data_IF_588431687879
#
_entry.id   IF_588431687879
#
_cell.length_a   1.000
_cell.length_b   1.000
_cell.length_c   1.000
_cell.angle_alpha   90.00
_cell.angle_beta   90.00
_cell.angle_gamma   90.00
#
_symmetry.space_group_name_H-M   'P 1'
#
loop_
_entity.id
_entity.type
_entity.pdbx_description
1 polymer ?
#
# COMPACT_ATOMS: atom_id res chain seq x y z
N UNK A 1 10.39 21.72 -0.94
CA UNK A 1 9.45 20.75 -0.97
C UNK A 1 8.77 20.93 -2.39
N UNK A 2 7.84 20.22 -2.41
CA UNK A 2 7.22 19.91 -3.62
C UNK A 2 5.85 20.86 -3.34
N UNK A 3 5.19 21.33 -3.82
CA UNK A 3 3.93 21.97 -3.93
C UNK A 3 3.11 21.36 -4.06
N UNK A 4 2.71 21.20 -2.45
CA UNK A 4 0.59 20.47 -2.51
C UNK A 4 0.34 21.19 -3.36
N UNK A 5 -0.41 20.22 -4.40
CA UNK A 5 -1.35 21.07 -5.61
C UNK A 5 -2.96 20.22 -6.21
N UNK A 6 -3.79 20.93 -5.26
CA UNK A 6 -5.02 20.51 -5.67
C UNK A 6 -5.02 19.97 -7.28
N UNK A 7 -5.40 19.21 -7.54
CA UNK A 7 -5.43 18.73 -9.42
C UNK A 7 -7.47 17.69 -9.46
N UNK A 8 -7.14 18.30 -10.75
CA UNK A 8 -8.40 17.22 -11.01
C UNK A 8 -7.27 16.61 -11.77
N UNK A 9 -7.27 14.95 -11.78
CA UNK A 9 -7.41 13.63 -12.47
C UNK A 9 -8.16 12.83 -12.84
N UNK A 10 -7.47 12.38 -14.56
CA UNK A 10 -8.32 11.20 -14.95
C UNK A 10 -8.23 9.97 -14.47
N UNK A 11 -9.13 9.20 -14.65
CA UNK A 11 -8.78 7.72 -13.92
C UNK A 11 -8.73 7.00 -15.33
N UNK A 12 -7.29 6.82 -15.19
CA UNK A 12 -6.75 5.50 -16.52
C UNK A 12 -7.67 4.14 -16.70
N UNK A 13 -7.47 3.54 -15.28
CA UNK A 13 -8.06 2.11 -15.10
C UNK A 13 -8.63 1.72 -13.86
N UNK A 14 -8.98 0.64 -13.63
CA UNK A 14 -9.71 0.46 -12.49
C UNK A 14 -10.41 -0.92 -12.64
N UNK A 15 -9.55 -1.87 -11.34
CA UNK A 15 -9.97 -2.96 -11.52
C UNK A 15 -10.54 -3.49 -10.26
N UNK A 16 -11.04 -4.93 -9.63
CA UNK A 16 -11.36 -5.09 -8.45
C UNK A 16 -10.24 -6.24 -8.04
N UNK A 17 -9.47 -6.38 -7.46
CA UNK A 17 -8.30 -7.45 -6.99
C UNK A 17 -8.64 -8.31 -6.08
N UNK A 18 -9.68 -8.19 -5.52
CA UNK A 18 -10.42 -8.84 -4.41
C UNK A 18 -11.47 -8.50 -3.70
N UNK A 19 -12.51 -8.99 -3.15
CA UNK A 19 -13.45 -8.58 -2.34
C UNK A 19 -13.60 -7.09 -1.46
N UNK A 20 -14.53 -6.21 -1.55
CA UNK A 20 -14.21 -4.93 -1.36
C UNK A 20 -12.90 -4.37 -1.37
N UNK A 21 -11.53 -5.22 -2.44
CA UNK A 21 -10.47 -4.16 -2.71
C UNK A 21 -9.96 -3.77 -3.79
N UNK A 22 -10.18 -2.51 -4.16
CA UNK A 22 -10.51 -2.02 -5.87
C UNK A 22 -8.97 -1.24 -5.83
N UNK A 23 -8.09 -1.51 -7.04
CA UNK A 23 -7.14 -0.87 -7.86
C UNK A 23 -7.49 0.42 -8.74
N UNK A 24 -6.92 1.36 -8.54
CA UNK A 24 -7.15 2.42 -9.64
C UNK A 24 -5.59 3.25 -10.22
N UNK A 25 -5.36 3.40 -11.39
CA UNK A 25 -4.84 3.81 -11.76
C UNK A 25 -5.24 5.15 -12.35
N UNK A 26 -4.35 6.52 -11.64
CA UNK A 26 -4.82 7.93 -12.51
C UNK A 26 -3.86 8.77 -13.06
N UNK A 27 -4.27 9.62 -13.65
CA UNK A 27 -3.12 10.30 -14.84
C UNK A 27 -3.22 11.35 -13.69
N UNK A 28 -1.84 11.87 -13.48
CA UNK A 28 -1.15 12.98 -12.19
C UNK A 28 -0.27 13.51 -12.57
N UNK A 29 -0.02 14.09 -12.37
CA UNK A 29 1.65 15.55 -12.12
C UNK A 29 2.43 15.08 -11.14
N UNK A 30 1.63 14.61 -9.68
CA UNK A 30 2.06 14.53 -8.51
C UNK A 30 2.75 12.89 -8.27
N UNK A 31 2.85 12.52 -9.84
CA UNK A 31 3.82 11.59 -9.93
C UNK A 31 5.22 11.27 -9.87
N UNK A 32 5.31 12.43 -10.72
CA UNK A 32 6.75 12.94 -11.09
C UNK A 32 7.52 13.50 -9.39
N UNK A 33 7.17 13.73 -8.34
CA UNK A 33 7.21 13.72 -7.08
C UNK A 33 7.37 12.71 -6.38
N UNK A 34 6.03 12.32 -5.92
CA UNK A 34 5.54 10.90 -5.28
C UNK A 34 7.03 10.13 -4.88
N UNK A 35 6.88 9.19 -3.67
CA UNK A 35 7.33 8.72 -3.10
C UNK A 35 7.20 7.79 -2.37
N UNK A 36 7.53 6.12 -2.53
CA UNK A 36 7.48 5.49 -1.82
C UNK A 36 6.54 5.37 0.02
N UNK A 37 5.31 5.16 0.36
CA UNK A 37 5.10 5.70 1.36
C UNK A 37 4.07 6.77 1.85
N UNK A 38 4.16 7.64 0.95
CA UNK A 38 3.36 8.71 0.68
C UNK A 38 2.13 8.17 0.32
N UNK A 39 1.28 9.02 0.44
CA UNK A 39 -0.53 9.32 -0.12
C UNK A 39 -0.93 10.22 -0.84
N UNK A 40 -2.33 10.09 -1.51
CA UNK A 40 -3.07 11.23 -1.70
C UNK A 40 -4.53 11.32 -0.87
N UNK A 41 -5.30 12.96 -1.05
CA UNK A 41 -6.15 12.87 -0.79
C UNK A 41 -7.02 12.86 -1.62
N UNK A 42 -8.12 11.94 -1.96
CA UNK A 42 -8.92 11.62 -2.75
C UNK A 42 -10.49 12.62 -2.04
N UNK A 43 -10.92 13.40 -3.11
CA UNK A 43 -12.65 14.14 -3.13
C UNK A 43 -13.24 13.13 -3.90
N UNK A 44 -14.63 13.09 -3.52
CA UNK A 44 -15.63 12.82 -4.80
C UNK A 44 -16.01 13.81 -5.15
N UNK A 45 -16.83 13.64 -6.66
CA UNK A 45 -17.29 14.57 -6.88
C UNK A 45 -18.98 14.99 -6.39
N UNK A 46 -19.41 14.54 -5.28
CA UNK A 46 -20.87 14.68 -4.39
C UNK A 46 -20.43 15.47 -3.51
N UNK A 47 -20.95 16.41 -3.59
CA UNK A 47 -21.25 17.69 -2.79
C UNK A 47 -21.33 17.69 -1.35
N UNK A 48 -22.42 16.15 -0.97
CA UNK A 48 -22.69 15.58 0.31
C UNK A 48 -22.00 15.28 1.10
N UNK A 49 -20.47 14.58 0.16
CA UNK A 49 -19.31 14.11 0.70
C UNK A 49 -18.06 14.65 1.12
N UNK A 50 -18.34 15.97 1.97
CA UNK A 50 -17.37 17.12 2.07
C UNK A 50 -15.61 16.58 2.32
N UNK A 51 -15.35 15.74 3.14
CA UNK A 51 -14.32 15.27 3.66
C UNK A 51 -13.42 14.14 2.33
N UNK A 52 -12.37 14.08 2.56
CA UNK A 52 -11.65 13.81 1.80
C UNK A 52 -11.24 12.23 2.14
N UNK A 53 -10.67 11.17 0.99
CA UNK A 53 -10.30 10.20 1.27
C UNK A 53 -8.80 9.97 1.15
N UNK A 54 -7.89 9.55 2.48
CA UNK A 54 -6.54 9.31 2.15
C UNK A 54 -6.15 8.21 1.96
N UNK A 55 -5.53 7.95 0.99
CA UNK A 55 -5.53 6.54 0.11
C UNK A 55 -3.92 6.63 -0.19
N UNK A 56 -3.27 5.93 0.51
CA UNK A 56 -1.85 5.28 -0.02
C UNK A 56 -1.55 5.29 -1.36
N UNK A 57 -0.24 5.89 -1.81
CA UNK A 57 0.46 5.40 -3.00
C UNK A 57 0.85 4.09 -2.69
N UNK A 58 0.23 3.06 -3.96
CA UNK A 58 0.57 1.98 -4.47
C UNK A 58 2.11 1.93 -5.08
N UNK A 59 2.02 2.31 -5.87
CA UNK A 59 2.81 2.36 -7.43
C UNK A 59 3.01 3.83 -8.09
N UNK A 60 3.98 4.11 -8.77
CA UNK A 60 4.34 5.41 -8.96
C UNK A 60 5.40 4.92 -10.84
N UNK A 61 4.82 5.12 -11.80
CA UNK A 61 4.80 5.62 -12.89
C UNK A 61 5.69 6.99 -13.01
N UNK A 62 6.30 7.55 -13.16
CA UNK A 62 7.36 8.97 -13.81
C UNK A 62 7.44 9.00 -14.78
N UNK A 63 7.42 8.13 -16.05
CA UNK A 63 7.72 8.26 -17.21
C UNK A 63 6.78 8.26 -17.90
N UNK A 64 5.18 7.49 -17.11
CA UNK A 64 3.85 7.94 -18.09
C UNK A 64 2.76 8.81 -17.10
N UNK A 65 3.59 9.28 -16.25
CA UNK A 65 2.95 10.63 -14.73
C UNK A 65 1.67 9.86 -14.52
N UNK A 66 1.63 8.77 -13.78
CA UNK A 66 0.69 8.09 -13.14
C UNK A 66 0.88 7.46 -12.28
N UNK A 67 -0.51 7.67 -11.03
CA UNK A 67 -0.09 6.73 -9.47
C UNK A 67 -1.33 5.63 -9.59
N UNK A 68 -1.13 4.93 -9.43
CA UNK A 68 -1.40 3.69 -8.32
C UNK A 68 -2.03 3.76 -7.15
N UNK A 69 -3.01 3.57 -6.96
CA UNK A 69 -3.86 3.77 -5.75
C UNK A 69 -4.54 2.41 -5.38
N UNK A 70 -4.82 2.20 -4.08
CA UNK A 70 -5.25 0.71 -3.52
C UNK A 70 -5.84 1.06 -2.34
N UNK A 71 -7.66 0.52 -2.14
CA UNK A 71 -8.45 1.10 -1.60
C UNK A 71 -9.52 0.32 -1.01
N UNK A 72 -9.95 -0.14 0.07
CA UNK A 72 -11.42 -0.75 0.26
C UNK A 72 -12.39 -0.03 0.34
N UNK A 73 -13.50 -0.55 -0.03
CA UNK A 73 -14.92 0.08 0.03
C UNK A 73 -15.27 -1.08 1.58
N UNK A 74 -15.63 -0.18 2.75
CA UNK A 74 -15.76 -0.77 3.75
C UNK A 74 -17.17 -0.55 4.12
N UNK A 75 -18.01 0.21 3.49
CA UNK A 75 -19.45 0.12 3.59
C UNK A 75 -20.55 1.10 2.57
N UNK A 76 -21.51 0.71 2.21
CA UNK A 76 -22.41 1.50 1.28
C UNK A 76 -22.65 2.90 1.69
N UNK A 77 -22.47 3.89 0.73
CA UNK A 77 -22.56 5.16 0.96
C UNK A 77 -21.30 6.12 1.26
N UNK A 78 -20.02 5.01 1.22
CA UNK A 78 -18.84 5.81 1.45
C UNK A 78 -18.47 6.29 0.37
N UNK A 79 -17.37 7.64 0.32
CA UNK A 79 -16.79 8.31 -0.86
C UNK A 79 -15.34 6.79 -1.34
N UNK A 80 -15.45 6.03 -0.87
CA UNK A 80 -14.48 4.74 -1.30
C UNK A 80 -15.42 4.04 -2.57
N UNK A 81 -16.74 3.67 -1.85
CA UNK A 81 -17.55 3.25 -2.76
C UNK A 81 -18.24 4.04 -4.15
N UNK A 82 -18.04 5.04 -4.02
CA UNK A 82 -18.23 6.35 -5.43
C UNK A 82 -16.84 5.78 -6.01
N UNK A 83 -16.05 5.98 -5.71
CA UNK A 83 -14.68 5.51 -6.49
C UNK A 83 -14.68 3.98 -6.99
N UNK A 84 -15.21 3.34 -6.36
CA UNK A 84 -15.29 1.97 -6.61
C UNK A 84 -16.18 1.86 -8.25
N UNK A 85 -17.00 3.09 -8.22
CA UNK A 85 -17.82 2.87 -8.83
C UNK A 85 -17.16 3.75 -10.53
N UNK A 86 -16.34 4.33 -10.69
CA UNK A 86 -15.66 5.09 -11.73
C UNK A 86 -14.70 4.10 -12.70
N UNK A 87 -15.04 4.70 -13.69
CA UNK A 87 -14.76 4.03 -15.27
C UNK A 87 -13.33 5.04 -15.60
N UNK A 88 -12.60 4.06 -16.61
CA UNK A 88 -11.56 4.89 -17.33
C UNK A 88 -12.51 6.14 -17.89
N UNK A 89 -11.79 7.51 -18.14
CA UNK A 89 -11.85 8.34 -18.44
C UNK A 89 -12.33 9.46 -17.52
N UNK A 90 -13.36 9.19 -16.12
CA UNK A 90 -14.07 9.67 -15.40
C UNK A 90 -12.96 10.77 -14.68
N UNK A 91 -13.56 11.73 -13.96
CA UNK A 91 -12.41 12.55 -13.43
C UNK A 91 -12.70 12.66 -12.08
N UNK A 92 -11.70 12.89 -10.85
CA UNK A 92 -11.96 13.61 -9.13
C UNK A 92 -10.77 14.57 -9.37
N UNK A 93 -10.95 15.39 -8.39
CA UNK A 93 -9.97 16.10 -7.38
C UNK A 93 -9.32 15.35 -6.55
N UNK A 94 -7.78 15.39 -6.19
CA UNK A 94 -6.97 14.88 -5.45
C UNK A 94 -6.11 16.09 -5.03
N UNK A 95 -5.78 16.21 -3.96
CA UNK A 95 -4.56 17.01 -3.01
C UNK A 95 -3.29 15.76 -3.16
N UNK A 96 -2.26 15.68 -3.93
CA UNK A 96 -0.96 15.16 -3.26
C UNK A 96 0.15 15.39 -4.11
N UNK A 97 1.36 14.86 -3.68
CA UNK A 97 1.33 13.68 -3.16
C UNK A 97 1.86 14.49 -1.22
N UNK A 98 1.32 13.86 -0.82
CA UNK A 98 1.34 13.88 1.06
C UNK A 98 1.82 13.05 2.03
N UNK A 99 2.49 13.65 2.47
CA UNK A 99 3.39 12.53 4.10
C UNK A 99 5.03 12.75 3.55
N UNK A 100 5.63 11.92 4.35
CA UNK A 100 7.23 12.23 4.13
C UNK A 100 7.60 10.79 3.75
N UNK A 101 6.81 9.63 3.29
CA UNK A 101 7.46 8.89 2.67
C UNK A 101 8.40 7.66 3.21
N UNK A 102 8.67 6.75 3.27
CA UNK A 102 9.82 5.43 3.87
C UNK A 102 10.93 6.00 3.39
N UNK A 103 12.11 6.18 4.68
CA UNK A 103 13.55 6.56 4.14
C UNK A 103 14.10 5.44 3.44
N UNK A 104 14.35 5.74 2.27
CA UNK A 104 15.25 4.23 1.59
C UNK A 104 16.69 3.89 2.01
N UNK A 105 17.18 5.31 2.44
CA UNK A 105 18.75 5.38 2.56
C UNK A 105 18.91 4.58 3.79
N UNK A 106 17.68 4.52 5.09
CA UNK A 106 18.12 3.71 5.83
C UNK A 106 18.42 2.24 5.78
N UNK A 107 17.63 1.79 4.64
CA UNK A 107 17.92 0.41 4.21
C UNK A 107 19.22 -0.24 3.43
N UNK A 108 19.89 0.97 2.74
CA UNK A 108 20.85 0.72 1.74
C UNK A 108 22.33 -0.77 2.77
N UNK A 109 22.01 -1.79 2.01
CA UNK A 109 23.38 -2.89 2.20
C UNK A 109 22.90 -3.24 3.52
N UNK A 110 21.19 -3.49 3.99
CA UNK A 110 21.17 -4.34 5.13
C UNK A 110 20.21 -5.21 4.79
N UNK A 111 19.27 -6.23 5.97
CA UNK A 111 18.30 -7.30 5.55
C UNK A 111 17.36 -6.43 6.07
N UNK A 112 16.24 -6.41 4.84
CA UNK A 112 14.98 -5.10 4.97
C UNK A 112 13.71 -6.55 5.52
N UNK A 113 13.14 -6.43 6.53
CA UNK A 113 11.44 -6.51 6.48
C UNK A 113 10.67 -5.86 5.98
N UNK A 114 10.32 -5.98 4.80
CA UNK A 114 8.73 -5.27 4.50
C UNK A 114 7.87 -5.78 5.07
N UNK A 115 7.07 -4.88 6.02
CA UNK A 115 6.02 -5.99 6.08
C UNK A 115 4.33 -5.36 6.21
N UNK A 116 3.55 -6.04 5.36
CA UNK A 116 2.11 -5.44 4.84
C UNK A 116 1.14 -6.03 5.64
N UNK A 117 0.39 -5.32 6.26
CA UNK A 117 -1.34 -6.08 7.08
C UNK A 117 -2.63 -6.16 5.73
N UNK A 118 -3.33 -6.88 5.46
CA UNK A 118 -4.58 -6.04 5.47
C UNK A 118 -4.26 -5.07 3.59
N UNK A 119 -5.31 -3.80 3.80
CA UNK A 119 -5.10 -2.71 3.34
C UNK A 119 -3.95 -2.02 3.65
N UNK A 120 -2.87 -1.83 4.10
CA UNK A 120 -1.45 -1.73 4.28
C UNK A 120 -0.47 -2.43 3.34
N UNK A 121 -0.79 -3.56 2.77
CA UNK A 121 -0.16 -4.31 1.85
C UNK A 121 0.50 -3.59 0.45
N UNK A 122 -0.75 -2.18 -0.29
CA UNK A 122 -0.09 -1.92 -1.16
C UNK A 122 0.86 -0.67 -1.01
N UNK A 123 1.06 0.28 -0.09
CA UNK A 123 2.02 0.86 0.20
C UNK A 123 3.25 0.44 0.21
N UNK A 124 3.62 -0.88 0.84
CA UNK A 124 4.56 -1.56 1.07
C UNK A 124 5.60 -1.93 -0.84
N UNK A 125 4.18 -2.12 -1.85
CA UNK A 125 5.29 -2.33 -3.07
C UNK A 125 6.50 -1.86 -4.10
N UNK A 126 5.56 0.22 -3.45
CA UNK A 126 6.41 0.70 -4.35
C UNK A 126 7.58 0.85 -3.88
N UNK A 127 7.90 0.91 -2.30
CA UNK A 127 8.96 0.08 -1.53
C UNK A 127 9.60 -0.91 -2.10
N UNK A 128 9.08 -1.93 -2.02
CA UNK A 128 9.95 -3.31 -2.43
C UNK A 128 10.44 -3.12 -3.82
N UNK A 129 10.12 -2.40 -4.38
CA UNK A 129 10.57 -1.97 -6.13
C UNK A 129 11.36 -0.95 -5.64
N UNK A 130 11.63 0.73 -5.08
CA UNK A 130 12.65 1.65 -4.92
C UNK A 130 13.96 0.70 -4.09
N UNK A 131 13.42 -0.03 -3.36
CA UNK A 131 14.47 -0.52 -2.04
C UNK A 131 15.86 -0.84 -2.36
N UNK A 132 17.24 -0.68 -2.56
CA UNK A 132 18.07 -1.52 -2.73
C UNK A 132 18.74 -2.15 -1.83
N UNK A 133 18.28 -3.00 -1.55
CA UNK A 133 18.85 -3.98 -0.12
C UNK A 133 18.63 -5.34 -0.29
N UNK A 134 18.65 -6.55 0.82
CA UNK A 134 18.24 -7.88 0.37
C UNK A 134 16.55 -7.75 1.72
N UNK A 135 15.48 -8.48 0.83
CA UNK A 135 14.31 -7.94 1.37
C UNK A 135 13.21 -9.54 1.26
N UNK A 136 12.98 -9.30 2.72
CA UNK A 136 12.14 -10.51 3.08
C UNK A 136 10.67 -9.52 3.37
N UNK A 137 9.57 -10.15 2.35
CA UNK A 137 8.33 -9.70 2.51
C UNK A 137 7.28 -10.46 3.00
N UNK A 138 6.90 -9.50 4.10
CA UNK A 138 6.06 -9.90 4.95
C UNK A 138 4.54 -9.64 4.54
N UNK A 139 3.31 -10.78 3.95
CA UNK A 139 2.70 -10.15 3.88
C UNK A 139 1.43 -11.06 4.53
N UNK A 140 0.62 -9.86 5.63
CA UNK A 140 -0.39 -10.35 6.15
C UNK A 140 -1.93 -10.16 5.79
N UNK A 141 -2.60 -11.22 5.07
CA UNK A 141 -3.96 -11.22 4.60
C UNK A 141 -4.80 -11.31 5.91
N UNK A 142 -7.01 -12.04 5.40
CA UNK A 142 -7.25 -12.67 6.36
C UNK A 142 -7.45 -13.82 5.41
N UNK A 143 -7.25 -14.04 4.57
CA UNK A 143 -8.12 -14.91 4.06
C UNK A 143 -7.35 -15.98 2.27
N UNK A 144 -7.62 -16.42 1.48
CA UNK A 144 -6.76 -16.69 -0.02
C UNK A 144 -6.79 -15.30 -0.44
N UNK A 145 -7.39 -14.54 -0.39
CA UNK A 145 -7.34 -13.41 -1.18
C UNK A 145 -6.61 -12.03 -1.18
N UNK A 146 -5.00 -12.77 -1.36
CA UNK A 146 -3.56 -12.36 -1.37
C UNK A 146 -3.39 -11.82 -2.43
N UNK A 147 -4.32 -10.46 -2.49
CA UNK A 147 -3.87 -9.67 -3.72
C UNK A 147 -2.69 -8.76 -4.09
N UNK A 148 -2.27 -8.48 -5.13
CA UNK A 148 -0.71 -8.23 -4.81
C UNK A 148 0.73 -8.94 -5.02
N UNK A 149 0.18 -10.66 -4.57
CA UNK A 149 1.75 -11.62 -4.07
C UNK A 149 2.42 -11.14 -5.58
N UNK A 150 2.09 -11.26 -6.54
CA UNK A 150 2.78 -11.76 -7.98
C UNK A 150 3.75 -10.49 -7.43
N UNK A 151 3.28 -9.64 -7.50
CA UNK A 151 3.78 -8.01 -7.96
C UNK A 151 5.01 -8.37 -6.87
N UNK A 152 4.76 -9.00 -6.18
CA UNK A 152 6.12 -8.60 -4.45
C UNK A 152 6.62 -9.96 -4.97
N UNK A 153 6.51 -11.17 -5.38
CA UNK A 153 7.63 -11.83 -5.77
C UNK A 153 8.37 -11.67 -7.02
N UNK A 154 8.33 -10.91 -7.82
CA UNK A 154 9.17 -9.68 -8.75
C UNK A 154 10.28 -9.05 -7.68
N UNK A 155 9.86 -8.74 -6.70
CA UNK A 155 11.05 -7.90 -5.70
C UNK A 155 11.77 -8.17 -4.77
N UNK A 156 11.72 -9.40 -4.33
CA UNK A 156 12.23 -10.07 -3.18
C UNK A 156 11.75 -11.50 -2.51
N UNK A 157 12.05 -11.71 -1.47
CA UNK A 157 11.68 -13.34 -1.09
C UNK A 157 9.73 -13.04 -0.38
N UNK A 158 8.88 -13.66 -0.80
CA UNK A 158 7.71 -13.27 -0.20
C UNK A 158 7.20 -14.59 0.94
N UNK A 159 7.21 -13.89 1.90
CA UNK A 159 6.25 -14.77 3.07
C UNK A 159 5.02 -14.32 3.30
N UNK A 160 3.68 -15.28 3.09
CA UNK A 160 2.21 -14.94 3.36
C UNK A 160 1.92 -15.44 4.84
N UNK A 161 0.72 -14.59 5.72
CA UNK A 161 0.40 -15.30 6.32
C UNK A 161 -1.34 -14.90 6.63
N UNK A 162 -2.12 -16.46 6.85
CA UNK A 162 -3.36 -15.73 6.76
C UNK A 162 -3.65 -15.88 7.99
N UNK A 163 -5.10 -15.26 8.22
CA UNK A 163 -5.95 -16.04 9.51
C UNK A 163 -6.20 -16.86 9.34
N UNK A 164 -6.80 -17.39 8.73
CA UNK A 164 -7.76 -18.57 8.59
C UNK A 164 -6.79 -19.97 8.41
N UNK A 165 -5.49 -19.39 7.96
CA UNK A 165 -4.97 -20.58 7.40
C UNK A 165 -4.60 -21.19 5.70
N UNK A 166 -5.72 -20.53 4.98
CA UNK A 166 -5.60 -20.66 3.48
C UNK A 166 -4.30 -21.20 3.08
N UNK A 167 -3.64 -19.95 3.06
CA UNK A 167 -2.37 -20.36 2.20
C UNK A 167 -1.42 -19.35 3.43
N UNK A 168 0.08 -20.19 3.42
CA UNK A 168 1.25 -19.79 3.79
C UNK A 168 0.88 -20.14 5.19
N UNK A 169 1.50 -19.13 6.42
CA UNK A 169 1.72 -19.60 7.47
C UNK A 169 0.45 -19.17 8.45
N UNK A 170 -0.36 -20.09 8.98
CA UNK A 170 -1.57 -19.64 9.56
C UNK A 170 -1.44 -18.78 10.85
N UNK A 171 -2.19 -17.62 10.89
CA UNK A 171 -2.04 -16.79 11.99
C UNK A 171 -1.67 -15.21 10.96
N UNK A 172 -0.80 -14.32 11.95
CA UNK A 172 -0.47 -12.73 11.50
C UNK A 172 1.06 -12.98 11.19
N UNK A 173 1.60 -11.31 11.01
CA UNK A 173 3.08 -11.38 10.20
C UNK A 173 3.77 -11.80 11.33
N UNK A 174 3.48 -11.91 12.40
CA UNK A 174 4.47 -12.27 13.75
C UNK A 174 4.98 -13.77 13.62
N UNK A 175 3.52 -14.66 13.09
CA UNK A 175 3.68 -16.10 13.38
C UNK A 175 4.92 -16.49 12.32
N UNK A 176 4.88 -15.71 10.92
CA UNK A 176 5.21 -16.16 9.77
C UNK A 176 6.71 -15.97 9.78
N UNK A 177 7.28 -14.92 10.81
CA UNK A 177 8.54 -14.60 11.24
C UNK A 177 9.02 -15.22 12.07
N UNK A 178 8.38 -15.81 12.71
CA UNK A 178 8.99 -16.93 13.93
C UNK A 178 9.05 -18.45 12.98
N UNK A 179 7.75 -18.75 12.21
CA UNK A 179 7.86 -20.12 11.72
C UNK A 179 9.27 -19.99 10.73
N UNK A 180 9.37 -19.06 10.26
CA UNK A 180 10.70 -19.36 8.91
C UNK A 180 11.92 -18.65 9.51
N UNK A 181 11.77 -18.61 10.72
CA UNK A 181 13.15 -18.13 11.20
C UNK A 181 13.65 -16.91 11.16
N UNK A 182 12.90 -16.16 10.39
CA UNK A 182 13.64 -14.14 9.80
C UNK A 182 13.98 -13.61 10.27
N UNK A 183 15.14 -12.88 10.16
CA UNK A 183 16.19 -12.21 10.44
C UNK A 183 16.11 -10.89 10.03
N UNK A 184 15.95 -9.69 10.18
CA UNK A 184 16.53 -8.26 9.63
C UNK A 184 17.13 -7.70 10.37
N UNK A 185 18.04 -6.13 9.55
CA UNK A 185 18.22 -5.35 9.98
C UNK A 185 17.49 -3.69 10.45
N UNK A 186 16.69 -4.25 9.39
CA UNK A 186 15.98 -2.96 9.50
C UNK A 186 14.65 -3.27 9.34
N UNK A 187 13.20 -2.43 9.44
CA UNK A 187 11.78 -2.98 9.58
C UNK A 187 11.15 -1.64 8.76
N UNK A 188 10.14 -1.92 7.76
CA UNK A 188 9.56 -1.15 7.25
C UNK A 188 7.85 -1.81 7.45
N UNK A 189 6.97 -1.21 7.88
CA UNK A 189 6.06 -1.82 8.19
C UNK A 189 5.13 -0.62 7.78
N UNK A 190 3.63 -1.30 7.49
CA UNK A 190 2.17 -0.68 7.17
C UNK A 190 0.99 -1.65 7.70
N UNK A 191 0.11 -1.33 8.19
CA UNK A 191 -0.91 -2.69 8.41
C UNK A 191 -1.84 -1.86 10.01
N UNK A 192 -2.62 -2.31 10.17
CA UNK A 192 -3.41 -2.07 11.11
C UNK A 192 -2.54 -1.70 12.92
N UNK A 193 -2.93 -0.83 13.92
CA UNK A 193 -2.74 -0.86 15.14
C UNK A 193 -1.92 -1.74 15.65
N UNK A 194 -2.71 -2.81 15.89
CA UNK A 194 -2.45 -3.98 16.98
C UNK A 194 -0.97 -4.54 16.33
N UNK A 195 -1.22 -4.56 15.10
CA UNK A 195 0.23 -5.32 13.89
C UNK A 195 1.80 -4.70 14.68
N UNK A 196 1.33 -2.94 14.28
CA UNK A 196 2.56 -2.08 14.47
C UNK A 196 2.91 -2.25 15.82
N UNK A 197 2.34 -2.25 16.53
CA UNK A 197 2.50 -2.66 18.13
C UNK A 197 3.19 -3.78 18.32
N UNK A 198 3.14 -4.79 18.08
CA UNK A 198 3.64 -6.34 17.83
C UNK A 198 4.71 -6.17 17.17
N UNK A 199 4.97 -5.48 16.00
CA UNK A 199 6.36 -5.45 14.98
C UNK A 199 7.09 -4.72 15.86
N UNK A 200 6.83 -3.53 16.69
CA UNK A 200 7.34 -2.62 17.62
C UNK A 200 8.01 -3.65 18.78
N UNK A 201 7.50 -4.18 19.16
CA UNK A 201 7.57 -4.71 20.47
C UNK A 201 8.78 -5.85 20.23
N UNK A 202 8.38 -6.63 19.19
CA UNK A 202 9.72 -7.68 18.24
C UNK A 202 10.91 -6.58 18.47
N UNK A 203 11.12 -5.87 17.39
CA UNK A 203 12.14 -4.73 17.23
C UNK A 203 13.05 -4.20 18.68
N UNK A 204 12.27 -4.34 19.65
CA UNK A 204 12.68 -3.73 20.84
C UNK A 204 13.22 -5.10 21.58
N UNK A 205 12.79 -6.43 21.33
CA UNK A 205 13.54 -7.23 21.51
C UNK A 205 15.04 -7.62 21.09
N UNK A 206 14.90 -7.08 19.98
CA UNK A 206 16.28 -7.74 19.01
C UNK A 206 17.50 -7.04 19.45
#
# INVERSE_FOLDING_TARGET
MAARKRETVTVVSQEQLADGIFSMWIQTEAAKTARPGQFISMYTNDGSKLLPRPISICEIDTETSKLRVVYRVTAEKTGTEQFSKMKAGDTLPIIGPLGNGFPLEAGKGKRAFLIGGGIGVPPILELAKQLDCEKQIIMGYRDADTFLKEQFEENGTVYISTEDGSVGTKGNVMDAIRENGLEADIIYACGPTPMLRAIKQYAEEQ
#
